data_IF_469938240134
#
_entry.id   IF_469938240134
#
_cell.length_a   1.000
_cell.length_b   1.000
_cell.length_c   1.000
_cell.angle_alpha   90.00
_cell.angle_beta   90.00
_cell.angle_gamma   90.00
#
_symmetry.space_group_name_H-M   'P 1'
#
loop_
_entity.id
_entity.type
_entity.pdbx_description
1 polymer ?
#
# COMPACT_ATOMS: atom_id res chain seq x y z
N UNK A 1 -5.00 -13.66 37.62
CA UNK A 1 -4.00 -13.17 36.87
C UNK A 1 -4.30 -13.88 35.94
N UNK A 2 -4.34 -13.35 34.68
CA UNK A 2 -4.28 -14.17 33.43
C UNK A 2 -2.71 -13.71 32.80
N UNK A 3 -2.03 -14.41 32.20
CA UNK A 3 -0.82 -14.53 31.18
C UNK A 3 -1.30 -14.57 30.03
N UNK A 4 -1.32 -12.75 29.71
CA UNK A 4 -1.48 -12.73 27.81
C UNK A 4 0.08 -12.45 27.63
N UNK A 5 0.37 -13.66 27.45
CA UNK A 5 1.17 -13.96 25.99
C UNK A 5 0.74 -13.58 25.02
N UNK A 6 0.28 -12.45 24.19
CA UNK A 6 -0.14 -12.39 23.13
C UNK A 6 1.05 -12.66 21.99
N UNK A 7 1.07 -14.21 21.93
CA UNK A 7 2.22 -14.70 20.82
C UNK A 7 2.03 -14.55 19.82
N UNK A 8 2.14 -12.89 19.81
CA UNK A 8 2.08 -12.23 18.49
C UNK A 8 2.56 -13.35 16.88
N UNK A 9 1.50 -13.69 16.29
CA UNK A 9 1.89 -14.80 14.79
C UNK A 9 2.35 -13.75 13.89
N UNK A 10 3.96 -13.61 13.90
CA UNK A 10 4.88 -13.49 12.90
C UNK A 10 4.32 -14.19 11.64
N UNK A 11 3.55 -13.16 10.41
CA UNK A 11 3.66 -14.02 9.08
C UNK A 11 4.50 -13.23 8.02
N UNK A 12 5.09 -13.73 7.00
CA UNK A 12 5.62 -13.16 6.14
C UNK A 12 4.77 -13.01 4.67
N UNK A 13 4.49 -11.91 4.27
CA UNK A 13 3.99 -11.18 3.27
C UNK A 13 4.75 -11.14 2.29
N UNK A 14 4.31 -11.65 0.85
CA UNK A 14 5.07 -11.58 -0.20
C UNK A 14 4.25 -10.72 -1.26
N UNK A 15 5.19 -9.60 -2.08
CA UNK A 15 5.23 -8.99 -2.89
C UNK A 15 6.12 -9.04 -4.46
N UNK A 16 4.91 -9.14 -5.17
CA UNK A 16 5.61 -9.64 -6.36
C UNK A 16 5.95 -8.13 -6.81
N UNK A 17 6.66 -7.30 -6.76
CA UNK A 17 6.72 -6.07 -7.04
C UNK A 17 7.31 -5.40 -8.65
N UNK A 18 7.53 -6.69 -9.46
CA UNK A 18 7.31 -6.54 -10.88
C UNK A 18 5.88 -6.89 -11.92
N UNK A 19 5.19 -6.83 -10.90
CA UNK A 19 3.59 -7.56 -11.02
C UNK A 19 2.88 -6.68 -10.36
N UNK A 20 1.48 -6.27 -11.50
CA UNK A 20 1.00 -5.05 -11.30
C UNK A 20 0.03 -5.63 -9.71
N UNK A 21 -0.41 -6.78 -9.55
CA UNK A 21 -0.76 -7.40 -8.55
C UNK A 21 -0.33 -7.27 -7.14
N UNK A 22 0.76 -7.01 -7.35
CA UNK A 22 2.07 -7.56 -5.73
C UNK A 22 2.06 -5.48 -5.85
N UNK A 23 2.25 -4.83 -6.48
CA UNK A 23 2.32 -3.48 -6.35
C UNK A 23 0.97 -2.98 -6.07
N UNK A 24 -0.46 -3.78 -6.47
CA UNK A 24 -1.96 -2.92 -5.57
C UNK A 24 -1.93 -3.64 -4.15
N UNK A 25 -1.10 -5.15 -3.86
CA UNK A 25 -1.23 -5.62 -2.78
C UNK A 25 -0.18 -4.15 -1.45
N UNK A 26 0.68 -4.41 -1.97
CA UNK A 26 2.18 -3.02 -1.38
C UNK A 26 1.40 -1.99 -1.23
N UNK A 27 0.14 -1.81 -2.29
CA UNK A 27 -0.32 -0.45 -2.26
C UNK A 27 -1.35 -0.05 -1.01
N UNK A 28 -2.32 -1.28 -0.91
CA UNK A 28 -3.17 -1.73 0.20
C UNK A 28 -2.64 -1.38 1.37
N UNK A 29 -1.61 -2.37 1.93
CA UNK A 29 -0.79 -2.22 3.22
C UNK A 29 0.57 -1.15 3.13
N UNK A 30 -0.03 -0.15 2.69
CA UNK A 30 1.27 0.86 3.22
C UNK A 30 0.98 1.85 4.43
N UNK A 31 0.00 1.55 4.90
CA UNK A 31 0.01 2.32 6.24
C UNK A 31 0.33 1.13 7.09
N UNK A 32 -0.65 0.14 6.99
CA UNK A 32 0.45 -0.85 8.21
C UNK A 32 2.01 -1.19 7.98
N UNK A 33 2.50 -1.31 6.85
CA UNK A 33 4.13 -0.95 6.88
C UNK A 33 4.68 0.28 7.38
N UNK A 34 3.66 1.19 7.04
CA UNK A 34 4.14 2.75 8.05
C UNK A 34 4.13 2.45 9.27
N UNK A 35 3.59 1.68 10.07
CA UNK A 35 3.09 1.24 11.11
C UNK A 35 4.28 1.09 12.01
N UNK A 36 5.06 0.51 11.57
CA UNK A 36 6.65 -0.64 11.65
C UNK A 36 7.14 -0.17 11.94
N UNK A 37 7.13 1.38 11.21
CA UNK A 37 8.48 2.59 11.45
C UNK A 37 8.97 3.15 12.78
N UNK A 38 7.51 2.94 13.41
CA UNK A 38 7.81 3.24 14.93
C UNK A 38 7.90 2.45 15.59
N UNK A 39 8.32 0.66 15.40
CA UNK A 39 8.74 -0.10 16.36
C UNK A 39 9.94 -0.56 15.51
N UNK A 40 11.04 0.03 15.48
CA UNK A 40 12.36 -0.18 15.12
C UNK A 40 12.57 -0.56 13.42
N UNK A 41 11.99 -1.10 13.08
CA UNK A 41 11.90 -1.38 12.02
C UNK A 41 12.14 -0.42 10.64
N UNK A 42 13.82 -0.44 10.16
CA UNK A 42 14.39 0.34 9.30
C UNK A 42 13.72 0.06 8.16
N UNK A 43 13.43 -1.48 7.50
CA UNK A 43 13.54 -1.64 6.15
C UNK A 43 11.89 -1.41 5.86
N UNK A 44 10.93 -1.25 6.87
CA UNK A 44 9.56 -0.60 6.38
C UNK A 44 9.76 0.92 5.91
N UNK A 45 10.99 1.42 6.55
CA UNK A 45 10.86 2.85 5.96
C UNK A 45 11.78 2.70 4.15
N UNK A 46 13.05 1.57 4.44
CA UNK A 46 13.61 1.69 2.67
C UNK A 46 12.30 1.31 1.81
N UNK A 47 11.10 0.18 1.93
CA UNK A 47 9.99 -0.33 1.33
C UNK A 47 9.10 1.41 0.62
N UNK A 48 8.60 2.20 1.85
CA UNK A 48 7.82 3.22 1.46
C UNK A 48 8.35 4.19 1.04
N UNK A 49 10.12 4.66 0.73
CA UNK A 49 10.72 5.36 0.39
C UNK A 49 10.89 5.07 -1.28
N UNK A 50 11.00 3.77 -1.96
CA UNK A 50 11.16 3.06 -2.95
C UNK A 50 9.79 2.77 -3.39
N UNK A 51 8.88 2.75 -2.64
CA UNK A 51 7.52 2.96 -3.55
C UNK A 51 6.92 4.29 -3.67
N UNK A 52 7.46 5.13 -2.92
CA UNK A 52 7.31 6.85 -3.66
C UNK A 52 8.07 7.16 -4.22
N UNK A 53 9.57 6.62 -4.75
CA UNK A 53 10.27 7.27 -5.74
C UNK A 53 9.54 6.41 -7.00
N UNK A 54 9.11 4.85 -7.18
CA UNK A 54 8.58 4.02 -8.02
C UNK A 54 7.44 4.90 -8.80
N UNK A 55 6.35 5.12 -7.82
CA UNK A 55 5.37 6.17 -7.84
C UNK A 55 5.27 7.46 -8.74
N UNK A 56 6.65 7.93 -8.23
CA UNK A 56 6.89 9.62 -9.03
C UNK A 56 7.64 9.28 -10.39
N UNK A 57 8.23 7.90 -10.08
CA UNK A 57 8.76 7.77 -11.60
C UNK A 57 7.97 7.15 -12.86
N UNK A 58 6.97 6.31 -12.75
CA UNK A 58 5.88 5.59 -13.12
C UNK A 58 5.35 6.39 -14.46
N UNK A 59 5.52 7.76 -14.40
CA UNK A 59 4.69 8.79 -15.23
C UNK A 59 3.41 8.86 -15.18
N UNK A 60 2.67 8.35 -13.96
CA UNK A 60 1.04 8.54 -13.80
C UNK A 60 0.83 9.40 -14.44
N UNK A 61 -0.57 9.55 -15.25
CA UNK A 61 -1.37 10.39 -15.73
C UNK A 61 -2.11 11.14 -14.58
N UNK A 62 -2.39 12.65 -14.48
CA UNK A 62 -3.13 13.03 -13.60
C UNK A 62 -4.50 12.32 -13.08
N UNK A 63 -5.34 11.92 -13.56
CA UNK A 63 -6.30 10.41 -13.30
C UNK A 63 -6.22 9.35 -12.36
N UNK A 64 -4.80 8.88 -13.12
CA UNK A 64 -4.41 7.77 -12.43
C UNK A 64 -3.92 8.14 -11.09
N UNK A 65 -2.55 8.88 -10.51
CA UNK A 65 -2.33 9.60 -9.57
C UNK A 65 -3.62 10.13 -8.92
N UNK A 66 -4.30 10.35 -9.25
CA UNK A 66 -5.85 11.26 -8.47
C UNK A 66 -6.54 9.79 -7.73
N UNK A 67 -6.55 8.74 -8.96
CA UNK A 67 -7.07 7.68 -8.19
C UNK A 67 -6.50 6.85 -7.07
N UNK A 68 -4.98 6.58 -7.45
CA UNK A 68 -4.00 6.26 -6.13
C UNK A 68 -4.16 7.08 -5.28
N UNK A 69 -4.57 8.14 -5.34
CA UNK A 69 -4.63 9.15 -3.77
C UNK A 69 -5.52 8.67 -3.13
N UNK A 70 -6.83 8.88 -3.48
CA UNK A 70 -8.16 8.62 -2.84
C UNK A 70 -8.27 7.30 -2.61
N UNK A 71 -8.03 6.55 -3.28
CA UNK A 71 -7.93 4.51 -2.94
C UNK A 71 -6.80 3.99 -1.91
N UNK A 72 -5.47 4.79 -2.25
CA UNK A 72 -4.23 4.23 -1.27
C UNK A 72 -3.72 5.31 -0.51
N UNK A 73 -4.25 6.41 -0.49
CA UNK A 73 -3.73 7.53 0.35
C UNK A 73 -4.14 7.70 1.82
N UNK A 74 -4.34 9.18 1.91
CA UNK A 74 -4.82 9.34 3.37
C UNK A 74 -6.32 9.22 3.24
N UNK A 75 -7.24 8.95 2.15
CA UNK A 75 -8.63 9.22 2.04
C UNK A 75 -8.98 7.78 2.43
N UNK A 76 -8.03 6.97 2.36
CA UNK A 76 -8.63 5.21 2.09
C UNK A 76 -9.49 5.16 1.58
N UNK A 77 -10.26 5.33 0.33
CA UNK A 77 -11.47 5.87 -0.10
C UNK A 77 -11.68 4.59 -0.69
N UNK A 78 -13.00 3.88 -0.42
CA UNK A 78 -13.25 2.53 -1.77
C UNK A 78 -13.45 3.45 -3.21
N UNK A 79 -13.62 2.01 -3.84
CA UNK A 79 -13.34 2.98 -5.32
C UNK A 79 -14.74 3.43 -5.65
N UNK A 80 -15.86 3.13 -5.21
CA UNK A 80 -17.02 3.40 -5.43
C UNK A 80 -17.37 5.36 -4.65
N UNK A 81 -16.63 5.51 -3.84
CA UNK A 81 -16.85 6.89 -2.97
C UNK A 81 -15.36 7.95 -3.81
N UNK A 82 -14.19 7.24 -4.57
CA UNK A 82 -13.62 7.68 -5.10
C UNK A 82 -14.07 8.00 -6.72
N UNK A 83 -15.15 7.02 -7.18
CA UNK A 83 -15.78 7.30 -8.65
C UNK A 83 -16.72 8.76 -8.26
N UNK A 84 -17.41 8.76 -7.22
CA UNK A 84 -18.30 9.51 -7.00
C UNK A 84 -17.27 10.99 -6.91
N UNK A 85 -16.03 11.04 -6.05
CA UNK A 85 -14.97 12.19 -6.18
C UNK A 85 -14.79 12.86 -7.06
N UNK A 86 -14.16 11.22 -8.15
CA UNK A 86 -14.10 11.76 -9.46
C UNK A 86 -14.43 11.98 -10.48
N UNK A 87 -16.14 12.27 -10.49
CA UNK A 87 -16.58 12.35 -11.51
C UNK A 87 -16.82 11.32 -12.54
N UNK A 88 -16.56 9.87 -11.81
CA UNK A 88 -16.43 8.90 -13.02
C UNK A 88 -17.64 7.88 -12.86
N UNK A 89 -17.81 6.72 -13.34
CA UNK A 89 -18.31 4.93 -13.32
C UNK A 89 -16.88 4.52 -12.46
N UNK A 90 -16.89 3.95 -11.07
CA UNK A 90 -16.42 2.71 -10.57
C UNK A 90 -15.45 1.79 -11.66
N UNK A 91 -15.50 1.49 -12.76
CA UNK A 91 -15.22 0.87 -13.72
C UNK A 91 -13.83 1.60 -13.70
N UNK A 92 -14.04 3.12 -14.39
CA UNK A 92 -13.16 3.99 -14.76
C UNK A 92 -12.59 3.96 -13.72
N UNK A 93 -12.17 4.15 -12.35
CA UNK A 93 -11.35 4.08 -11.18
C UNK A 93 -10.49 2.72 -10.67
N UNK A 94 -11.34 1.95 -11.19
CA UNK A 94 -10.50 0.19 -11.78
C UNK A 94 -9.37 0.23 -12.66
N UNK A 95 -9.98 1.09 -14.18
CA UNK A 95 -9.04 1.47 -14.84
C UNK A 95 -7.98 1.82 -14.31
N UNK A 96 -7.69 3.21 -14.32
CA UNK A 96 -7.01 4.37 -13.56
C UNK A 96 -5.65 3.31 -12.65
N UNK A 97 -6.91 2.51 -11.65
CA UNK A 97 -6.01 1.68 -10.84
C UNK A 97 -5.02 0.63 -11.20
N UNK A 98 -5.80 -0.13 -12.41
CA UNK A 98 -4.61 -0.80 -13.02
C UNK A 98 -4.16 -0.45 -13.92
N UNK A 99 -4.14 0.74 -14.41
CA UNK A 99 -3.00 1.52 -14.94
C UNK A 99 -1.73 2.33 -14.09
N UNK A 100 -1.88 2.39 -12.89
CA UNK A 100 -0.57 2.81 -12.83
C UNK A 100 -0.19 1.77 -11.96
N UNK A 101 -1.05 1.02 -11.38
CA UNK A 101 0.05 -0.29 -11.03
C UNK A 101 0.80 -1.12 -12.14
N UNK A 102 0.39 -1.59 -13.32
CA UNK A 102 1.33 -1.52 -14.43
C UNK A 102 2.69 -0.52 -14.88
N UNK A 103 2.18 0.76 -14.54
CA UNK A 103 3.52 1.48 -14.50
C UNK A 103 4.03 1.69 -13.82
N UNK A 104 3.26 1.74 -12.52
CA UNK A 104 4.46 1.10 -11.16
C UNK A 104 5.57 0.03 -11.20
N UNK A 105 4.97 -0.97 -11.33
CA UNK A 105 5.09 -2.69 -11.64
C UNK A 105 6.42 -2.18 -13.11
N UNK A 106 6.47 -1.75 -14.09
CA UNK A 106 7.25 -1.92 -14.94
C UNK A 106 8.87 -0.98 -14.19
N UNK A 107 8.28 0.41 -13.23
CA UNK A 107 9.89 0.85 -12.67
C UNK A 107 10.74 -0.29 -11.84
N UNK A 108 9.78 -0.72 -10.65
CA UNK A 108 10.53 -1.89 -10.30
C UNK A 108 11.08 -3.18 -11.19
N UNK A 109 10.27 -3.70 -12.11
CA UNK A 109 11.23 -4.33 -13.37
C UNK A 109 12.09 -3.68 -13.31
N UNK A 110 12.47 -2.50 -14.16
CA UNK A 110 13.84 -2.05 -14.35
C UNK A 110 14.94 -1.96 -13.36
N UNK A 111 14.17 -1.77 -11.85
CA UNK A 111 15.19 -1.68 -10.92
C UNK A 111 15.75 -3.26 -10.52
N UNK A 112 15.57 -4.18 -11.24
CA UNK A 112 15.09 -5.68 -10.77
C UNK A 112 14.91 -6.09 -9.88
N UNK A 113 13.83 -5.70 -9.30
CA UNK A 113 12.93 -6.02 -8.04
C UNK A 113 11.86 -7.23 -8.41
N UNK A 114 12.00 -7.98 -7.96
CA UNK A 114 10.85 -9.15 -8.34
C UNK A 114 10.24 -9.44 -7.06
N UNK A 115 10.40 -10.54 -6.52
CA UNK A 115 9.47 -10.52 -5.01
C UNK A 115 10.45 -9.68 -3.92
N UNK A 116 9.10 -9.12 -2.92
CA UNK A 116 9.96 -9.20 -1.65
C UNK A 116 9.21 -9.83 -0.09
N UNK A 117 9.71 -10.25 0.54
CA UNK A 117 9.41 -10.74 1.94
C UNK A 117 9.06 -9.69 3.14
N UNK A 118 7.99 -9.18 3.39
CA UNK A 118 7.36 -8.41 4.27
C UNK A 118 6.93 -9.43 5.56
N UNK A 119 7.78 -9.01 6.96
CA UNK A 119 7.14 -9.52 8.26
C UNK A 119 6.34 -9.01 8.53
N UNK A 120 4.95 -9.72 8.62
CA UNK A 120 3.62 -8.72 9.31
C UNK A 120 3.72 -9.37 10.78
N UNK A 121 3.03 -8.66 11.45
CA UNK A 121 2.63 -9.44 13.11
C UNK A 121 1.19 -8.54 12.91
N UNK A 122 0.61 -9.62 13.40
CA UNK A 122 -1.19 -10.00 13.80
C UNK A 122 -1.28 -8.57 15.19
N UNK A 123 -1.50 -7.73 15.03
CA UNK A 123 -2.19 -6.75 16.14
C UNK A 123 -2.03 -5.32 15.77
N UNK A 124 -1.84 -4.77 14.51
CA UNK A 124 -1.80 -3.31 14.33
C UNK A 124 -3.32 -2.70 13.92
N UNK A 125 -4.37 -3.46 14.26
CA UNK A 125 -6.15 -3.36 14.08
C UNK A 125 -6.66 -2.25 15.21
N UNK A 126 -5.80 -2.32 16.24
CA UNK A 126 -6.75 -1.70 17.14
C UNK A 126 -6.04 0.47 17.32
N UNK A 127 -7.33 0.90 16.85
CA UNK A 127 -6.60 2.65 17.07
C UNK A 127 -7.75 2.63 18.19
N UNK A 128 -7.33 2.26 19.38
CA UNK A 128 -7.81 2.61 20.46
C UNK A 128 -8.65 4.76 20.70
N UNK A 129 -9.86 4.24 20.53
CA UNK A 129 -10.80 5.67 20.46
C UNK A 129 -11.28 5.78 21.81
N UNK A 130 -10.09 6.31 22.24
CA UNK A 130 -9.85 6.91 23.53
C UNK A 130 -8.72 8.24 24.26
N UNK A 131 -9.23 9.41 24.01
CA UNK A 131 -8.92 10.60 24.60
C UNK A 131 -8.51 11.56 23.77
N UNK A 132 -8.69 13.13 23.64
CA UNK A 132 -9.28 13.75 24.38
C UNK A 132 -10.49 14.52 23.96
#
# INVERSE_FOLDING_TARGET
MVDLTEQSRKYTVKYALNAAAGVKSLLRDRHKIGLRRFTGDTAASDILIDLASAINTAGLTERQTEAVALVYGPWDLTQADAATVMGVGQDSVSDFLNGAARRIAAVYERWEYGEIEVIAEEGDGEIDEARV
#
